data_IF_654865622793
#
_entry.id   IF_654865622793
#
_cell.length_a   1.000
_cell.length_b   1.000
_cell.length_c   1.000
_cell.angle_alpha   90.00
_cell.angle_beta   90.00
_cell.angle_gamma   90.00
#
_symmetry.space_group_name_H-M   'P 1'
#
loop_
_entity.id
_entity.type
_entity.pdbx_description
1 polymer ?
#
# COMPACT_ATOMS: atom_id res chain seq x y z
N UNK A 1 16.01 -2.41 11.37
CA UNK A 1 16.37 -1.99 12.91
C UNK A 1 16.23 -2.70 13.69
N UNK A 2 15.57 -3.46 13.95
CA UNK A 2 16.03 -4.61 14.78
C UNK A 2 16.21 -5.99 14.68
N UNK A 3 16.83 -6.01 13.50
CA UNK A 3 18.02 -6.75 13.13
C UNK A 3 19.41 -6.10 13.62
N UNK A 4 20.09 -4.96 13.83
CA UNK A 4 21.03 -4.39 13.79
C UNK A 4 21.10 -4.03 15.43
N UNK A 5 19.98 -4.20 16.08
CA UNK A 5 19.82 -3.58 17.36
C UNK A 5 20.17 -4.96 18.05
N UNK A 6 20.81 -5.27 19.42
CA UNK A 6 20.47 -5.90 20.30
C UNK A 6 19.27 -6.37 21.04
N UNK A 7 18.99 -7.11 21.69
CA UNK A 7 17.81 -6.97 22.87
C UNK A 7 18.52 -6.09 24.48
N UNK A 8 19.61 -6.47 24.49
CA UNK A 8 20.72 -5.28 25.32
C UNK A 8 20.22 -3.99 25.46
N UNK A 9 19.97 -3.29 24.03
CA UNK A 9 20.31 -2.29 23.14
C UNK A 9 18.85 -1.27 23.19
N UNK A 10 17.85 -2.45 22.89
CA UNK A 10 16.40 -1.67 22.80
C UNK A 10 15.50 -2.65 22.51
N UNK A 11 14.54 -2.93 23.78
CA UNK A 11 13.28 -3.04 23.47
C UNK A 11 12.52 -2.52 22.20
N UNK A 12 11.75 -3.41 21.08
CA UNK A 12 11.15 -2.79 20.12
C UNK A 12 9.96 -3.57 20.12
N UNK A 13 8.45 -2.49 20.39
CA UNK A 13 7.47 -2.75 20.33
C UNK A 13 7.09 -2.18 19.22
N UNK A 14 6.00 -3.45 17.70
CA UNK A 14 5.78 -2.88 17.04
C UNK A 14 3.98 -2.78 17.23
N UNK A 15 3.38 -1.65 16.85
CA UNK A 15 2.06 -1.92 17.31
C UNK A 15 1.11 -1.73 15.53
N UNK A 16 0.34 -2.31 15.03
CA UNK A 16 -0.41 -2.51 13.32
C UNK A 16 -1.75 -3.14 13.85
N UNK A 17 -2.55 -2.03 13.59
CA UNK A 17 -3.90 -2.84 13.43
C UNK A 17 -4.67 -4.23 12.98
N UNK A 18 -3.93 -4.61 12.30
CA UNK A 18 -4.72 -5.48 11.77
C UNK A 18 -3.26 -7.16 11.47
N UNK A 19 -2.27 -7.13 11.88
CA UNK A 19 -1.40 -8.23 12.20
C UNK A 19 -1.11 -8.72 11.33
N UNK A 20 -1.23 -8.01 9.78
CA UNK A 20 -1.05 -8.88 8.61
C UNK A 20 0.05 -7.72 8.04
N UNK A 21 0.75 -8.34 7.05
CA UNK A 21 1.71 -7.35 6.09
C UNK A 21 0.90 -7.36 4.71
N UNK A 22 0.44 -6.25 3.97
CA UNK A 22 0.28 -6.36 2.58
C UNK A 22 1.46 -6.11 2.03
N UNK A 23 1.66 -6.50 0.91
CA UNK A 23 2.81 -6.49 0.01
C UNK A 23 2.43 -5.76 -0.74
N UNK A 24 1.65 -3.96 -0.61
CA UNK A 24 1.53 -3.15 -1.92
C UNK A 24 2.01 -2.89 -2.66
N UNK A 25 3.07 -3.06 -3.39
CA UNK A 25 3.83 -2.97 -4.80
C UNK A 25 3.26 -3.91 -5.69
N UNK A 26 2.88 -5.38 -5.01
CA UNK A 26 2.52 -6.11 -5.86
C UNK A 26 1.11 -6.50 -6.72
N UNK A 27 0.29 -5.05 -5.84
CA UNK A 27 -1.05 -5.14 -6.83
C UNK A 27 -1.30 -4.81 -8.05
N UNK A 28 -0.07 -3.92 -8.86
CA UNK A 28 0.11 -4.00 -10.05
C UNK A 28 0.04 -5.25 -10.88
N UNK A 29 0.42 -6.31 -10.26
CA UNK A 29 0.74 -7.48 -11.23
C UNK A 29 -0.77 -8.46 -10.98
N UNK A 30 -1.69 -8.06 -9.41
CA UNK A 30 -2.80 -8.26 -9.53
C UNK A 30 -3.43 -7.87 -11.06
N UNK A 31 -3.83 -6.35 -10.64
CA UNK A 31 -4.32 -5.84 -11.73
C UNK A 31 -4.46 -6.11 -13.20
N UNK A 32 -2.92 -6.56 -13.54
CA UNK A 32 -2.30 -7.11 -15.03
C UNK A 32 -2.78 -8.68 -14.84
N UNK A 33 -2.91 -9.54 -13.72
CA UNK A 33 -3.20 -11.13 -13.73
C UNK A 33 -2.33 -11.75 -13.59
N UNK A 34 -0.81 -11.25 -13.37
CA UNK A 34 0.18 -11.54 -12.89
C UNK A 34 0.89 -12.03 -11.65
N UNK A 35 -0.09 -11.91 -11.16
CA UNK A 35 -0.33 -12.29 -9.20
C UNK A 35 -1.79 -12.67 -8.55
N UNK A 36 -1.72 -13.55 -7.66
CA UNK A 36 -2.48 -13.80 -6.90
C UNK A 36 -2.94 -12.37 -5.63
N UNK A 37 -4.53 -12.37 -5.30
CA UNK A 37 -4.04 -11.28 -4.08
C UNK A 37 -3.80 -12.08 -2.87
N UNK A 38 -3.58 -13.15 -2.95
CA UNK A 38 -3.68 -13.96 -1.48
C UNK A 38 -2.03 -14.04 -1.02
N UNK A 39 -1.36 -13.96 -2.06
CA UNK A 39 0.39 -14.25 -2.22
C UNK A 39 0.70 -13.05 -1.66
N UNK A 40 -0.08 -12.09 -1.96
CA UNK A 40 0.51 -10.54 -1.32
C UNK A 40 0.26 -10.15 0.46
N UNK A 41 -0.22 -11.54 0.95
CA UNK A 41 -0.95 -11.02 2.50
C UNK A 41 -0.23 -12.45 3.11
N UNK A 42 0.75 -11.89 4.28
CA UNK A 42 1.26 -12.29 5.31
C UNK A 42 1.27 -12.15 6.90
N UNK A 43 1.02 -13.36 7.55
CA UNK A 43 1.07 -13.31 8.93
C UNK A 43 2.16 -11.99 9.11
N UNK A 44 1.89 -11.01 9.76
CA UNK A 44 3.45 -9.92 10.27
C UNK A 44 4.29 -10.29 11.29
N UNK A 45 3.77 -11.23 11.89
CA UNK A 45 4.31 -11.61 13.19
C UNK A 45 6.19 -12.95 12.39
N UNK A 46 5.59 -13.43 11.19
CA UNK A 46 5.86 -14.26 10.41
C UNK A 46 7.50 -13.32 9.84
N UNK A 47 7.27 -12.18 9.31
CA UNK A 47 8.75 -11.27 8.97
C UNK A 47 9.33 -10.51 10.09
N UNK A 48 8.76 -10.42 11.35
CA UNK A 48 9.51 -9.81 12.26
C UNK A 48 10.65 -10.72 13.26
N UNK A 49 11.27 -10.00 13.27
CA UNK A 49 12.56 -10.88 14.48
C UNK A 49 11.99 -11.13 15.48
N UNK A 50 12.15 -12.10 16.14
CA UNK A 50 11.71 -12.95 17.18
C UNK A 50 11.30 -12.02 18.62
N UNK A 51 12.78 -11.08 18.64
CA UNK A 51 12.83 -10.13 19.47
C UNK A 51 12.07 -8.80 19.59
N UNK A 52 11.25 -8.80 18.65
CA UNK A 52 10.31 -7.51 17.98
C UNK A 52 9.12 -8.10 18.91
N UNK A 53 8.14 -7.42 19.41
CA UNK A 53 7.02 -7.33 20.05
C UNK A 53 5.96 -6.57 19.52
N UNK A 54 5.19 -7.94 18.92
CA UNK A 54 4.42 -7.54 18.22
C UNK A 54 2.91 -7.08 19.04
N UNK A 55 2.33 -5.80 18.90
CA UNK A 55 0.64 -5.91 19.36
C UNK A 55 -0.40 -5.52 18.72
N UNK A 56 -1.59 -6.47 18.24
CA UNK A 56 -2.50 -5.99 17.06
C UNK A 56 -3.47 -5.25 18.17
N UNK A 57 -3.19 -3.89 17.72
CA UNK A 57 -4.29 -2.94 17.92
C UNK A 57 -4.03 -1.86 17.15
N UNK A 58 -4.65 -0.44 17.47
CA UNK A 58 -4.96 0.72 16.09
C UNK A 58 -4.19 1.49 17.67
N UNK A 59 -3.43 2.70 17.30
CA UNK A 59 -2.48 3.90 17.68
C UNK A 59 -3.21 5.00 17.84
N UNK A 60 -3.76 5.49 18.61
CA UNK A 60 -4.22 6.87 18.41
C UNK A 60 -3.49 7.94 19.06
N UNK A 61 -2.28 7.06 19.26
CA UNK A 61 -1.18 8.96 18.94
C UNK A 61 -1.73 10.03 19.75
N UNK A 62 -2.65 9.80 21.26
CA UNK A 62 -2.65 10.91 21.92
C UNK A 62 -1.67 11.39 23.09
N UNK A 63 -0.71 12.10 23.40
CA UNK A 63 -0.08 12.21 24.28
C UNK A 63 1.69 12.09 23.60
N UNK A 64 1.57 12.77 22.34
CA UNK A 64 3.27 12.91 22.25
C UNK A 64 4.18 12.86 23.12
N UNK A 65 3.68 14.18 23.80
CA UNK A 65 4.70 14.92 24.74
C UNK A 65 5.07 14.64 25.67
N UNK A 66 4.30 13.64 26.36
CA UNK A 66 4.54 12.71 27.48
C UNK A 66 5.02 11.57 27.18
N UNK A 67 5.84 11.28 26.16
CA UNK A 67 6.20 10.15 25.19
C UNK A 67 5.28 8.87 25.60
N UNK A 68 4.07 9.30 25.25
CA UNK A 68 3.04 8.31 25.43
C UNK A 68 2.32 7.87 24.25
N UNK A 69 1.76 6.60 23.80
CA UNK A 69 1.07 6.22 22.87
C UNK A 69 0.05 5.15 23.67
N UNK A 70 -1.26 5.91 23.50
CA UNK A 70 -2.58 5.59 23.46
C UNK A 70 -2.69 4.95 22.55
N UNK A 71 -3.57 3.31 22.98
CA UNK A 71 -4.24 2.57 21.99
C UNK A 71 -5.43 2.57 22.27
N UNK A 72 -6.53 2.08 20.73
CA UNK A 72 -7.45 1.95 20.76
C UNK A 72 -8.78 1.30 21.61
N UNK A 73 -7.63 0.13 22.49
CA UNK A 73 -8.13 -0.75 23.57
C UNK A 73 -8.03 0.42 24.88
N UNK A 74 -7.53 1.39 24.85
CA UNK A 74 -7.23 2.20 25.98
C UNK A 74 -6.02 1.68 26.83
N UNK A 75 -5.29 0.80 26.29
CA UNK A 75 -3.81 0.31 26.91
C UNK A 75 -3.10 1.51 26.61
N UNK A 76 -2.06 1.89 27.28
CA UNK A 76 -0.97 2.72 27.23
C UNK A 76 0.34 2.48 27.06
N UNK A 77 1.49 2.33 26.05
CA UNK A 77 2.79 2.40 26.20
C UNK A 77 3.36 3.52 26.11
N UNK A 78 4.71 3.46 26.95
CA UNK A 78 5.76 4.20 27.43
C UNK A 78 6.63 4.04 26.27
N UNK A 79 7.74 5.11 25.87
CA UNK A 79 8.51 5.40 24.87
C UNK A 79 9.76 6.08 25.57
N UNK A 80 10.97 5.16 24.38
CA UNK A 80 11.97 6.46 24.79
C UNK A 80 12.15 7.11 23.04
N UNK A 81 11.79 6.71 22.25
CA UNK A 81 11.28 6.99 20.73
C UNK A 81 10.28 6.68 20.19
N UNK A 82 9.66 7.11 19.59
CA UNK A 82 8.45 6.85 18.35
C UNK A 82 9.05 7.19 16.83
N UNK A 83 8.85 6.00 16.47
CA UNK A 83 8.54 5.44 14.98
C UNK A 83 7.38 5.55 14.26
N UNK A 84 7.23 6.53 13.27
CA UNK A 84 5.59 6.71 12.93
C UNK A 84 5.88 6.06 11.45
N UNK A 85 5.53 5.10 11.03
CA UNK A 85 4.95 3.98 10.02
C UNK A 85 4.12 3.83 9.41
N UNK A 86 2.99 4.78 9.37
CA UNK A 86 1.20 4.07 9.54
C UNK A 86 1.07 4.32 7.67
N UNK A 87 2.56 4.42 6.99
CA UNK A 87 2.39 4.54 5.37
C UNK A 87 0.92 5.79 4.99
N UNK A 88 0.06 5.63 3.90
CA UNK A 88 -0.36 6.88 3.03
C UNK A 88 -1.93 6.44 3.34
N UNK A 89 -3.02 7.39 3.33
CA UNK A 89 -4.00 6.69 2.44
C UNK A 89 -4.71 7.36 1.23
N UNK A 90 -5.50 6.47 0.08
CA UNK A 90 -5.99 7.45 -0.75
C UNK A 90 -7.08 8.78 -0.38
N UNK A 91 -6.56 9.71 -1.10
CA UNK A 91 -7.04 11.17 -0.87
C UNK A 91 -8.35 11.44 -2.40
N UNK A 92 -8.98 10.62 -2.60
CA UNK A 92 -9.91 10.61 -3.97
C UNK A 92 -10.29 11.90 -4.10
N UNK A 93 -11.12 12.66 -2.98
CA UNK A 93 -12.03 14.04 -2.68
C UNK A 93 -10.67 14.87 -3.36
N UNK A 94 -9.66 14.74 -3.37
CA UNK A 94 -8.87 15.82 -3.59
C UNK A 94 -8.48 15.47 -5.38
N UNK A 95 -9.00 14.37 -5.89
CA UNK A 95 -9.35 14.39 -7.59
C UNK A 95 -10.54 14.18 -7.76
N UNK A 96 -10.98 15.70 -8.72
CA UNK A 96 -12.07 15.43 -9.54
C UNK A 96 -12.16 14.49 -10.55
N UNK A 97 -12.90 14.05 -10.73
CA UNK A 97 -13.12 12.46 -11.63
C UNK A 97 -12.83 11.20 -11.10
N UNK A 98 -12.04 11.18 -10.41
CA UNK A 98 -11.30 9.65 -9.88
C UNK A 98 -11.91 8.91 -9.58
N UNK A 99 -13.40 9.01 -9.02
CA UNK A 99 -14.35 7.94 -9.15
C UNK A 99 -14.32 7.21 -10.36
N UNK A 100 -14.34 7.78 -11.32
CA UNK A 100 -14.40 7.20 -12.98
C UNK A 100 -13.71 6.56 -13.38
N UNK A 101 -12.09 6.51 -12.67
CA UNK A 101 -10.94 6.34 -12.85
C UNK A 101 -10.73 4.42 -12.15
N UNK A 102 -10.43 3.64 -12.98
CA UNK A 102 -9.36 2.79 -11.80
C UNK A 102 -8.50 2.83 -12.02
N UNK A 103 -8.29 2.51 -10.61
CA UNK A 103 -6.26 2.23 -10.23
C UNK A 103 -6.15 0.97 -9.66
N UNK A 104 -4.89 0.68 -8.89
CA UNK A 104 -4.00 -0.23 -8.38
C UNK A 104 -4.10 -0.18 -7.27
N UNK A 105 -3.87 1.42 -6.44
CA UNK A 105 -3.81 1.64 -5.18
C UNK A 105 -3.94 0.57 -4.11
N UNK A 106 -5.25 0.28 -4.24
CA UNK A 106 -5.29 -1.08 -3.36
C UNK A 106 -5.86 -1.89 -3.80
N UNK A 107 -6.13 -3.41 -3.11
CA UNK A 107 -6.09 -4.61 -3.66
C UNK A 107 -7.61 -4.78 -4.44
N UNK A 108 -9.13 -4.41 -3.86
CA UNK A 108 -9.87 -4.49 -4.41
C UNK A 108 -9.78 -3.18 -5.83
N UNK A 109 -9.11 -2.28 -5.86
CA UNK A 109 -9.05 -1.51 -7.36
C UNK A 109 -8.38 -2.46 -8.08
N UNK A 110 -7.44 -2.81 -7.73
CA UNK A 110 -6.64 -4.14 -8.41
C UNK A 110 -7.77 -4.82 -9.15
N UNK A 111 -8.08 -5.64 -8.01
CA UNK A 111 -9.06 -6.83 -8.48
C UNK A 111 -10.46 -6.19 -9.84
N UNK A 112 -11.02 -5.40 -9.50
CA UNK A 112 -11.68 -4.23 -10.50
C UNK A 112 -11.21 -3.65 -12.00
N UNK A 113 -9.90 -3.46 -11.84
CA UNK A 113 -9.28 -2.93 -12.72
C UNK A 113 -8.79 -4.12 -13.50
N UNK A 114 -8.37 -5.27 -13.04
CA UNK A 114 -8.39 -6.58 -14.18
C UNK A 114 -10.01 -7.20 -14.39
N UNK A 115 -10.64 -6.98 -13.80
CA UNK A 115 -12.17 -7.43 -14.40
C UNK A 115 -12.41 -6.47 -15.63
N UNK A 116 -11.97 -5.28 -15.21
CA UNK A 116 -12.62 -4.36 -16.34
C UNK A 116 -11.80 -4.52 -17.43
N UNK A 117 -10.60 -5.16 -17.18
CA UNK A 117 -9.34 -5.62 -18.44
C UNK A 117 -9.87 -6.94 -19.15
N UNK A 118 -10.25 -7.35 -18.08
CA UNK A 118 -10.59 -8.94 -18.85
C UNK A 118 -12.39 -8.60 -19.67
N UNK A 119 -13.06 -7.87 -19.50
CA UNK A 119 -14.44 -7.27 -20.10
C UNK A 119 -13.97 -6.14 -21.14
N UNK A 120 -12.83 -5.81 -20.96
CA UNK A 120 -13.02 -4.50 -22.28
C UNK A 120 -12.93 -5.11 -23.97
N UNK A 121 -13.76 -4.88 -24.63
CA UNK A 121 -14.16 -5.30 -25.88
C UNK A 121 -13.08 -4.83 -26.57
N UNK A 122 -11.71 -4.22 -26.24
CA UNK A 122 -10.66 -2.87 -27.27
C UNK A 122 -11.24 -1.37 -27.52
N UNK A 123 -10.00 -0.66 -27.96
CA UNK A 123 -10.60 0.53 -27.74
C UNK A 123 -9.25 1.65 -26.90
N UNK A 124 -9.53 2.38 -26.82
CA UNK A 124 -7.95 3.21 -26.58
C UNK A 124 -8.32 3.14 -24.92
N UNK A 125 -7.10 3.60 -24.56
CA UNK A 125 -6.61 3.18 -23.07
C UNK A 125 -5.61 4.54 -22.73
N UNK A 126 -6.70 5.35 -21.69
CA UNK A 126 -5.49 6.69 -21.24
C UNK A 126 -5.27 6.21 -19.61
N UNK A 127 -4.31 6.75 -19.69
CA UNK A 127 -3.26 6.23 -18.53
C UNK A 127 -3.26 8.04 -17.92
N UNK A 128 -2.97 7.77 -16.92
CA UNK A 128 -2.27 9.29 -16.06
C UNK A 128 -0.91 8.30 -15.10
N UNK A 129 0.29 8.34 -15.93
CA UNK A 129 1.17 7.75 -15.27
C UNK A 129 1.73 8.61 -14.31
N UNK A 130 1.75 9.20 -12.97
CA UNK A 130 3.34 9.56 -12.23
C UNK A 130 4.49 8.45 -12.31
N UNK A 131 4.33 7.21 -12.89
CA UNK A 131 5.22 6.10 -13.32
C UNK A 131 5.82 6.20 -14.61
N UNK A 132 7.20 5.73 -14.83
CA UNK A 132 7.60 5.71 -15.89
C UNK A 132 7.57 4.90 -16.86
N UNK A 133 7.39 5.89 -18.04
CA UNK A 133 6.82 4.73 -19.39
C UNK A 133 6.77 3.11 -19.38
N UNK A 134 8.32 2.78 -19.74
CA UNK A 134 8.92 1.40 -19.88
C UNK A 134 8.09 0.70 -19.09
N UNK A 135 8.09 0.89 -17.74
CA UNK A 135 7.28 -0.08 -16.68
C UNK A 135 6.13 -0.98 -17.19
N UNK A 136 5.79 0.67 -17.46
CA UNK A 136 3.88 0.46 -17.34
C UNK A 136 3.88 -0.36 -19.06
N UNK A 137 4.10 0.02 -20.11
CA UNK A 137 4.47 -0.81 -21.34
C UNK A 137 4.55 -2.39 -21.31
N UNK A 138 5.87 -2.41 -20.52
CA UNK A 138 5.56 -3.84 -20.38
C UNK A 138 5.13 -5.00 -19.76
N UNK A 139 4.21 -4.62 -18.81
CA UNK A 139 3.24 -4.67 -17.98
C UNK A 139 1.58 -4.92 -19.01
N UNK A 140 1.62 -4.04 -19.42
CA UNK A 140 0.53 -3.73 -20.31
C UNK A 140 0.20 -4.36 -22.11
N UNK A 141 1.65 -4.69 -22.17
CA UNK A 141 2.20 -4.60 -23.75
C UNK A 141 2.09 -6.34 -24.11
N UNK A 142 2.23 -7.01 -22.75
CA UNK A 142 2.68 -8.56 -22.64
C UNK A 142 0.94 -9.33 -22.39
N UNK A 143 0.14 -8.40 -22.27
CA UNK A 143 -1.03 -9.34 -21.13
C UNK A 143 -2.19 -8.72 -22.03
N UNK A 144 -2.83 -7.37 -22.40
CA UNK A 144 -3.94 -7.12 -23.72
C UNK A 144 -4.12 -6.94 -24.90
N UNK A 145 -4.57 -7.03 -25.76
CA UNK A 145 -4.86 -6.72 -27.36
C UNK A 145 -5.34 -5.21 -27.02
N UNK A 146 -4.24 -3.94 -26.93
CA UNK A 146 -4.68 -3.21 -26.90
C UNK A 146 -3.60 -2.61 -27.75
N UNK A 147 -4.77 -2.05 -28.58
CA UNK A 147 -4.18 -1.32 -29.95
C UNK A 147 -4.48 -0.07 -29.78
N UNK A 148 -3.21 0.70 -29.06
CA UNK A 148 -2.81 2.11 -28.80
C UNK A 148 -2.72 2.65 -27.51
N UNK A 149 -1.60 2.67 -26.64
CA UNK A 149 -1.44 3.50 -25.54
C UNK A 149 -1.16 4.75 -25.90
N UNK A 150 -2.48 5.73 -25.42
CA UNK A 150 -2.34 7.14 -25.47
C UNK A 150 -1.99 7.72 -23.96
N UNK A 151 -0.31 7.87 -23.91
CA UNK A 151 -0.10 8.75 -22.66
C UNK A 151 -0.32 10.27 -22.76
N UNK A 152 -0.71 10.95 -22.24
CA UNK A 152 -1.47 12.42 -21.86
C UNK A 152 -0.84 12.48 -20.79
N UNK A 153 0.41 13.57 -20.63
CA UNK A 153 0.94 14.06 -19.13
C UNK A 153 0.14 15.47 -19.08
N UNK A 154 -0.61 15.55 -18.69
CA UNK A 154 -1.17 17.32 -17.89
C UNK A 154 -0.20 17.44 -16.60
N UNK A 155 1.23 18.21 -16.89
CA UNK A 155 1.36 18.90 -16.21
C UNK A 155 1.84 20.55 -16.52
N UNK A 156 0.35 21.67 -16.67
CA UNK A 156 0.92 22.87 -16.54
C UNK A 156 -0.48 23.35 -15.77
N UNK A 157 -0.18 23.67 -14.85
CA UNK A 157 -1.43 25.05 -14.24
C UNK A 157 -2.14 24.66 -13.07
N UNK A 158 -1.54 24.53 -11.51
CA UNK A 158 -2.33 25.85 -10.73
C UNK A 158 -0.99 25.34 -9.38
#
# INVERSE_FOLDING_TARGET
MARKLSPSEASITLVDASGRHVYQPGFIYVAFGGERPENLIREERSLLDRHVNLIIDEATLREPDDRRARLNSGRVLDYDYLVVATGSRLRPEGLPGFEAAHHFYDLDASIRLREALENFPGGRVLTFPRLKPEILGRLIGSQLPISGLCQTSPCHGM
#
